data_IF_862093170707
#
_entry.id   IF_862093170707
#
_cell.length_a   1.000
_cell.length_b   1.000
_cell.length_c   1.000
_cell.angle_alpha   90.00
_cell.angle_beta   90.00
_cell.angle_gamma   90.00
#
_symmetry.space_group_name_H-M   'P 1'
#
loop_
_entity.id
_entity.type
_entity.pdbx_description
1 polymer ?
#
# COMPACT_ATOMS: atom_id res chain seq x y z
N UNK A 1 -4.06 24.62 0.07
CA UNK A 1 -3.41 24.31 1.55
C UNK A 1 -4.10 22.97 1.74
N UNK A 2 -2.73 21.96 2.29
CA UNK A 2 -3.48 20.76 2.69
C UNK A 2 -4.08 20.61 4.00
N UNK A 3 -4.84 19.74 3.86
CA UNK A 3 -5.91 19.72 5.40
C UNK A 3 -5.99 17.75 5.87
N UNK A 4 -5.92 17.32 4.45
CA UNK A 4 -6.07 15.38 4.50
C UNK A 4 -4.81 14.50 4.01
N UNK A 5 -4.77 14.01 4.44
CA UNK A 5 -3.31 12.71 3.57
C UNK A 5 -4.24 11.57 3.91
N UNK A 6 -4.67 11.04 2.61
CA UNK A 6 -4.62 9.62 2.43
C UNK A 6 -3.70 9.09 1.87
N UNK A 7 -2.76 7.66 2.74
CA UNK A 7 -2.03 7.21 2.53
C UNK A 7 -1.79 5.59 2.20
N UNK A 8 -1.75 5.35 1.08
CA UNK A 8 -1.38 3.58 0.55
C UNK A 8 -0.44 3.58 1.65
N UNK A 9 -0.54 2.06 1.71
CA UNK A 9 0.59 1.48 2.47
C UNK A 9 2.15 0.69 1.98
N UNK A 10 1.40 -0.17 1.06
CA UNK A 10 2.39 -1.00 0.61
C UNK A 10 3.53 -0.33 -0.51
N UNK A 11 4.33 -0.20 -1.04
CA UNK A 11 4.97 0.31 -1.48
C UNK A 11 5.37 1.53 -1.49
N UNK A 12 4.23 2.71 -0.65
CA UNK A 12 4.06 3.66 -0.04
C UNK A 12 4.55 4.10 1.30
N UNK A 13 4.16 3.74 2.00
CA UNK A 13 4.28 3.82 3.44
C UNK A 13 5.55 2.85 3.63
N UNK A 14 5.05 1.55 3.34
CA UNK A 14 6.26 0.97 3.71
C UNK A 14 7.05 0.26 2.37
N UNK A 15 8.37 -0.60 3.00
CA UNK A 15 8.97 -1.34 2.10
C UNK A 15 8.77 -2.75 1.93
N UNK A 16 7.04 -3.08 1.59
CA UNK A 16 6.82 -4.09 1.75
C UNK A 16 6.59 -4.96 0.43
N UNK A 17 6.89 -4.33 -0.46
CA UNK A 17 6.81 -4.90 -1.80
C UNK A 17 7.82 -6.21 -2.22
N UNK A 18 9.27 -5.86 -1.52
CA UNK A 18 9.83 -7.38 -1.82
C UNK A 18 9.52 -8.49 -0.97
N UNK A 19 8.23 -8.97 -0.12
CA UNK A 19 7.99 -9.86 0.46
C UNK A 19 6.79 -10.31 -0.52
N UNK A 20 6.36 -9.64 -1.01
CA UNK A 20 5.48 -10.13 -1.86
C UNK A 20 5.83 -11.06 -3.17
N UNK A 21 7.26 -10.57 -3.63
CA UNK A 21 8.24 -10.69 -4.40
C UNK A 21 8.39 -12.09 -4.14
N UNK A 22 8.27 -12.61 -2.99
CA UNK A 22 8.60 -13.91 -2.55
C UNK A 22 7.87 -15.08 -1.65
N UNK A 23 6.47 -14.34 -1.67
CA UNK A 23 5.32 -15.17 -1.13
C UNK A 23 5.44 -16.76 -1.01
N UNK A 24 4.70 -16.69 -2.36
CA UNK A 24 4.64 -17.74 -3.49
C UNK A 24 5.59 -19.21 -3.14
N UNK A 25 7.07 -18.67 -3.50
CA UNK A 25 7.89 -19.51 -3.55
C UNK A 25 8.50 -20.26 -2.31
N UNK A 26 8.19 -18.55 -1.49
CA UNK A 26 8.32 -19.08 0.45
C UNK A 26 7.69 -19.92 0.97
N UNK A 27 5.88 -20.00 0.31
CA UNK A 27 4.93 -21.21 1.23
C UNK A 27 5.34 -22.54 0.83
N UNK A 28 5.86 -22.24 -0.87
CA UNK A 28 6.12 -23.97 -1.39
C UNK A 28 7.34 -24.19 -0.53
N UNK A 29 8.21 -23.73 -0.32
CA UNK A 29 9.65 -23.31 0.39
C UNK A 29 9.56 -24.66 1.49
N UNK A 30 8.69 -23.16 2.37
CA UNK A 30 7.92 -24.01 4.04
C UNK A 30 7.66 -25.45 3.63
N UNK A 31 6.97 -26.01 2.51
CA UNK A 31 6.48 -27.29 2.31
C UNK A 31 7.21 -28.25 1.68
N UNK A 32 8.58 -27.84 1.45
CA UNK A 32 9.58 -28.70 0.85
C UNK A 32 9.57 -28.44 -0.92
N UNK A 33 9.15 -27.96 -1.27
CA UNK A 33 8.37 -27.98 -2.68
C UNK A 33 9.04 -26.71 -3.26
N UNK A 34 9.78 -27.28 -4.29
CA UNK A 34 10.59 -26.43 -5.33
C UNK A 34 9.40 -25.24 -6.28
N UNK A 35 10.08 -23.76 -5.81
CA UNK A 35 9.03 -23.29 -6.82
C UNK A 35 9.38 -23.00 -8.15
N UNK A 36 8.48 -23.21 -9.38
CA UNK A 36 9.09 -22.83 -10.75
C UNK A 36 9.32 -21.72 -10.98
N UNK A 37 9.87 -21.04 -11.90
CA UNK A 37 10.38 -20.26 -12.26
C UNK A 37 8.68 -18.97 -13.01
N UNK A 38 9.36 -17.59 -12.07
CA UNK A 38 8.06 -16.59 -12.49
C UNK A 38 6.82 -16.94 -11.55
N UNK A 39 6.54 -17.75 -10.61
CA UNK A 39 5.94 -17.90 -9.78
C UNK A 39 5.56 -16.73 -9.28
N UNK A 40 6.56 -16.16 -8.38
CA UNK A 40 6.11 -14.78 -7.70
C UNK A 40 5.91 -13.82 -8.28
N UNK A 41 6.30 -13.32 -9.50
CA UNK A 41 5.58 -12.39 -10.77
C UNK A 41 4.34 -12.44 -11.10
N UNK A 42 3.72 -13.71 -11.26
CA UNK A 42 2.27 -14.17 -11.32
C UNK A 42 1.41 -13.74 -9.91
N UNK A 43 1.99 -14.15 -8.94
CA UNK A 43 1.59 -13.74 -7.46
C UNK A 43 0.97 -12.37 -7.64
N UNK A 44 1.32 -11.22 -8.01
CA UNK A 44 1.71 -9.86 -7.51
C UNK A 44 0.70 -9.35 -8.62
N UNK A 45 -0.07 -10.34 -9.61
CA UNK A 45 -1.20 -9.73 -10.50
C UNK A 45 -2.55 -10.84 -10.27
N UNK A 46 -2.22 -11.34 -9.09
CA UNK A 46 -3.49 -11.95 -8.99
C UNK A 46 -4.26 -12.48 -7.09
N UNK A 47 -5.37 -12.35 -6.86
CA UNK A 47 -5.76 -12.24 -5.90
C UNK A 47 -5.24 -13.27 -4.46
N UNK A 48 -5.18 -13.18 -3.37
CA UNK A 48 -5.02 -14.49 -2.59
C UNK A 48 -5.54 -16.21 -3.20
N UNK A 49 -6.78 -15.68 -3.02
CA UNK A 49 -7.51 -16.94 -4.07
C UNK A 49 -7.30 -17.63 -5.07
N UNK A 50 -7.02 -16.65 -5.74
CA UNK A 50 -6.38 -17.36 -7.17
C UNK A 50 -4.97 -17.64 -7.09
N UNK A 51 -4.19 -16.72 -6.33
CA UNK A 51 -3.16 -17.84 -5.49
C UNK A 51 -2.88 -18.99 -5.05
N UNK A 52 -3.88 -19.21 -4.08
CA UNK A 52 -4.37 -20.85 -3.57
C UNK A 52 -4.97 -21.44 -4.97
N UNK A 53 -5.29 -21.83 -5.75
CA UNK A 53 -6.01 -22.16 -6.71
C UNK A 53 -4.96 -22.55 -7.69
N UNK A 54 -3.72 -22.00 -7.66
CA UNK A 54 -3.00 -21.74 -9.07
C UNK A 54 -1.74 -22.63 -8.41
N UNK A 55 -1.80 -22.34 -7.06
CA UNK A 55 -0.23 -23.81 -6.10
C UNK A 55 -1.07 -24.63 -6.40
N UNK A 56 -2.53 -24.89 -5.91
CA UNK A 56 -2.92 -25.87 -5.87
C UNK A 56 -3.00 -27.15 -7.17
N UNK A 57 -3.28 -26.54 -8.46
CA UNK A 57 -3.38 -27.01 -9.41
C UNK A 57 -1.84 -27.09 -10.27
N UNK A 58 -0.96 -26.27 -9.73
CA UNK A 58 0.69 -26.54 -10.59
C UNK A 58 1.30 -27.31 -9.50
N UNK A 59 0.86 -27.41 -8.66
CA UNK A 59 2.00 -28.57 -7.43
C UNK A 59 1.34 -29.54 -6.68
N UNK A 60 -0.20 -30.04 -7.38
CA UNK A 60 -0.91 -31.01 -6.69
C UNK A 60 -1.14 -31.10 -5.52
N UNK A 61 -0.73 -29.80 -4.52
CA UNK A 61 -1.17 -30.15 -2.87
C UNK A 61 -1.90 -30.44 -2.93
N UNK A 62 -1.74 -31.36 -1.33
CA UNK A 62 -3.16 -32.24 -1.60
C UNK A 62 -3.82 -31.54 -0.05
N UNK A 63 -4.06 -30.14 -0.10
CA UNK A 63 -4.46 -29.08 0.70
C UNK A 63 -5.52 -28.77 0.30
N UNK A 64 -7.29 -27.81 0.89
CA UNK A 64 -8.07 -27.33 0.82
C UNK A 64 -7.83 -26.42 0.15
N UNK A 65 -8.27 -24.96 -0.75
CA UNK A 65 -7.82 -23.82 -1.15
C UNK A 65 -7.44 -22.85 -0.15
N UNK A 66 -9.01 -23.30 1.03
CA UNK A 66 -8.99 -22.54 1.84
C UNK A 66 -7.84 -22.95 2.45
N UNK A 67 -7.09 -23.94 3.02
CA UNK A 67 -5.78 -24.13 4.09
C UNK A 67 -4.80 -23.44 3.16
N UNK A 68 -4.53 -23.38 2.20
CA UNK A 68 -3.49 -22.97 0.84
C UNK A 68 -3.60 -21.35 1.77
N UNK A 69 -4.82 -20.77 1.10
CA UNK A 69 -5.08 -19.70 1.44
C UNK A 69 -4.45 -18.76 2.70
N UNK A 70 -5.19 -19.71 3.63
CA UNK A 70 -4.40 -19.46 5.65
C UNK A 70 -3.15 -19.35 5.23
N UNK A 71 -2.46 -20.52 4.92
CA UNK A 71 -1.40 -20.67 4.88
C UNK A 71 -0.53 -19.17 4.48
N UNK A 72 -0.81 -19.13 3.81
CA UNK A 72 -0.44 -17.66 2.51
C UNK A 72 -0.61 -16.51 3.44
N UNK A 73 -1.64 -16.28 4.28
CA UNK A 73 -2.22 -15.05 5.13
C UNK A 73 -1.41 -15.24 6.16
N UNK A 74 -0.89 -16.14 7.30
CA UNK A 74 -0.24 -16.66 8.20
C UNK A 74 1.04 -16.08 8.05
N UNK A 75 1.20 -16.63 6.86
CA UNK A 75 3.02 -16.36 6.31
C UNK A 75 3.46 -14.44 5.89
N UNK A 76 2.28 -14.20 5.37
CA UNK A 76 2.52 -12.42 5.33
C UNK A 76 1.90 -11.74 6.34
N UNK A 77 1.16 -12.28 7.72
CA UNK A 77 1.40 -11.86 8.86
C UNK A 77 2.45 -12.04 9.61
N UNK A 78 3.11 -12.90 9.10
CA UNK A 78 4.21 -13.33 10.19
C UNK A 78 5.47 -12.03 9.80
N UNK A 79 5.08 -11.68 8.59
CA UNK A 79 6.36 -10.54 7.76
C UNK A 79 5.65 -9.04 8.35
N UNK A 80 4.44 -8.93 7.94
CA UNK A 80 4.12 -7.77 8.78
C UNK A 80 4.63 -7.83 10.05
N UNK A 81 4.06 -8.17 10.92
CA UNK A 81 4.55 -8.36 12.35
C UNK A 81 5.84 -8.45 12.77
N UNK A 82 6.97 -8.75 12.06
CA UNK A 82 8.07 -9.02 12.00
C UNK A 82 9.51 -8.11 11.13
N UNK A 83 8.93 -8.09 10.50
CA UNK A 83 10.00 -7.32 8.97
C UNK A 83 9.83 -6.63 8.12
N UNK A 84 8.50 -6.04 7.92
CA UNK A 84 8.27 -5.06 7.47
C UNK A 84 8.94 -3.74 7.90
N UNK A 85 9.40 -2.94 7.14
CA UNK A 85 9.69 -1.67 7.66
C UNK A 85 9.54 -0.43 7.00
N UNK A 86 9.05 0.64 7.34
CA UNK A 86 8.98 2.46 6.88
C UNK A 86 10.12 2.14 5.70
N UNK A 87 9.88 2.88 4.79
CA UNK A 87 10.41 3.44 3.97
C UNK A 87 11.37 4.94 4.35
N UNK A 88 12.60 4.51 4.39
CA UNK A 88 13.45 5.89 4.52
C UNK A 88 12.98 7.23 4.39
N UNK A 89 12.46 7.73 5.38
CA UNK A 89 12.41 9.09 5.82
C UNK A 89 10.12 9.21 6.06
N UNK A 90 9.74 8.29 5.68
CA UNK A 90 8.54 8.60 6.08
C UNK A 90 8.03 8.62 7.49
N UNK A 91 9.01 8.53 8.51
CA UNK A 91 8.58 9.18 9.71
C UNK A 91 9.00 10.84 9.76
N UNK A 92 9.38 11.61 9.14
CA UNK A 92 9.65 12.72 9.03
C UNK A 92 8.72 13.00 8.38
N UNK A 93 8.06 12.49 7.85
CA UNK A 93 6.72 13.35 6.42
C UNK A 93 5.50 13.07 7.81
N UNK A 94 5.54 12.18 8.47
CA UNK A 94 4.31 11.97 9.04
C UNK A 94 4.35 12.96 10.04
N UNK A 95 5.58 13.12 10.87
CA UNK A 95 5.29 14.52 11.78
C UNK A 95 5.94 15.66 11.09
N UNK A 96 5.86 16.25 10.04
CA UNK A 96 6.08 17.28 9.36
C UNK A 96 4.73 17.87 8.86
N UNK A 97 3.63 16.73 8.46
CA UNK A 97 2.83 16.86 8.16
C UNK A 97 1.45 16.57 9.38
N UNK A 98 1.46 16.01 10.31
CA UNK A 98 0.95 16.40 11.76
C UNK A 98 1.46 18.02 11.95
N UNK A 99 2.63 18.43 12.38
CA UNK A 99 3.01 19.71 12.82
C UNK A 99 1.80 21.02 12.13
N UNK A 100 2.13 20.35 11.04
CA UNK A 100 1.15 21.35 10.42
C UNK A 100 -0.32 21.38 10.55
N UNK A 101 -1.04 20.50 11.09
CA UNK A 101 -2.33 19.78 11.39
C UNK A 101 -3.08 19.21 10.43
N UNK A 102 -2.13 18.16 9.87
CA UNK A 102 -2.85 17.43 8.43
C UNK A 102 -3.47 16.56 9.50
N UNK A 103 -4.19 16.21 9.00
CA UNK A 103 -5.26 14.67 9.45
C UNK A 103 -4.94 13.82 8.47
N UNK A 104 -4.65 12.48 8.76
CA UNK A 104 -3.95 11.34 8.40
C UNK A 104 -4.61 10.17 8.14
N UNK A 105 -4.73 9.25 7.36
CA UNK A 105 -5.84 8.27 7.17
C UNK A 105 -5.04 7.31 6.37
N UNK A 106 -5.18 6.20 6.46
CA UNK A 106 -4.39 5.29 5.69
C UNK A 106 -5.87 4.23 4.74
N UNK A 107 -5.35 4.08 3.69
CA UNK A 107 -6.06 3.67 2.46
C UNK A 107 -5.79 2.19 1.95
N UNK A 108 -5.99 1.21 2.28
CA UNK A 108 -4.91 -0.14 1.31
C UNK A 108 -5.61 -1.01 0.65
N UNK A 109 -5.35 -1.44 0.29
CA UNK A 109 -5.79 -3.27 -0.44
C UNK A 109 -5.25 -4.13 -0.19
N UNK A 110 -4.23 -3.86 0.96
CA UNK A 110 -4.27 -5.77 2.19
C UNK A 110 -5.29 -5.35 3.30
N UNK A 111 -4.80 -6.32 3.97
CA UNK A 111 -5.48 -6.16 4.97
C UNK A 111 -5.85 -5.24 6.59
N UNK A 112 -6.30 -4.64 7.03
CA UNK A 112 -6.17 -3.17 7.77
C UNK A 112 -5.43 -3.91 8.97
N UNK A 113 -5.92 -4.89 9.74
CA UNK A 113 -4.88 -5.81 10.81
C UNK A 113 -3.41 -5.58 10.53
N UNK A 114 -3.24 -6.21 9.62
CA UNK A 114 -1.77 -6.25 8.53
C UNK A 114 -0.82 -5.31 9.10
N UNK A 115 -1.48 -4.08 8.08
CA UNK A 115 -1.24 -2.86 8.22
C UNK A 115 -0.68 -1.92 9.48
N UNK A 116 -1.83 -1.97 10.46
CA UNK A 116 -1.98 -2.05 12.05
C UNK A 116 -0.18 -2.74 12.38
N UNK A 117 -0.52 -3.87 12.17
CA UNK A 117 0.49 -4.52 12.87
C UNK A 117 2.02 -3.85 12.57
N UNK A 118 2.26 -3.48 11.24
CA UNK A 118 3.45 -2.65 10.76
C UNK A 118 4.11 -1.69 11.14
N UNK A 119 2.74 -0.37 11.28
CA UNK A 119 2.78 0.79 11.77
C UNK A 119 2.92 0.64 12.79
N UNK A 120 2.30 -0.44 13.68
CA UNK A 120 2.30 -0.69 15.14
C UNK A 120 3.97 -0.58 15.63
N UNK A 121 4.45 -1.26 15.24
CA UNK A 121 5.65 -1.90 15.02
C UNK A 121 6.88 -1.28 14.85
N UNK A 122 6.76 -0.38 13.65
CA UNK A 122 7.05 0.60 13.69
C UNK A 122 6.91 2.20 14.56
N UNK A 123 6.05 1.96 14.85
CA UNK A 123 5.96 3.10 15.90
C UNK A 123 4.90 4.51 15.38
N UNK A 124 4.87 4.10 14.47
CA UNK A 124 3.81 5.15 13.61
C UNK A 124 2.08 5.26 13.37
N UNK A 125 1.31 4.16 13.79
CA UNK A 125 0.14 4.10 13.94
C UNK A 125 -0.81 5.22 14.32
N UNK A 126 0.19 5.73 15.51
CA UNK A 126 -0.50 7.12 16.34
C UNK A 126 -0.50 8.38 15.26
N UNK A 127 0.46 8.44 13.69
CA UNK A 127 -0.08 9.44 13.01
C UNK A 127 -1.85 9.43 12.63
N UNK A 128 -2.18 7.85 12.26
CA UNK A 128 -3.00 7.90 11.92
C UNK A 128 -4.45 8.03 12.22
N UNK A 129 -5.56 8.87 12.03
CA UNK A 129 -7.20 8.23 12.13
C UNK A 129 -7.49 7.11 12.25
N UNK A 130 -7.27 6.40 11.18
CA UNK A 130 -7.73 5.21 11.10
C UNK A 130 -6.53 4.04 9.97
N UNK A 131 -7.20 3.04 9.70
CA UNK A 131 -6.40 2.12 8.41
C UNK A 131 -7.70 1.56 8.26
N UNK A 132 -8.30 2.07 6.40
CA UNK A 132 -9.29 1.72 5.88
C UNK A 132 -8.78 0.41 4.93
N UNK A 133 -9.15 -0.36 4.67
CA UNK A 133 -9.19 -1.64 4.03
C UNK A 133 -10.04 -1.79 2.66
N UNK A 134 -9.84 -1.80 1.27
CA UNK A 134 -10.46 -2.22 0.02
C UNK A 134 -11.09 -3.54 0.50
N UNK A 135 -10.77 -4.34 1.47
CA UNK A 135 -11.51 -5.95 1.90
C UNK A 135 -12.96 -4.90 3.00
N UNK A 136 -13.14 -3.98 3.74
CA UNK A 136 -13.66 -3.14 4.59
C UNK A 136 -14.79 -2.48 3.96
N UNK A 137 -14.04 -2.23 2.25
CA UNK A 137 -15.15 -1.00 1.54
C UNK A 137 -15.94 -1.88 0.55
N UNK A 138 -15.72 -3.13 -0.09
CA UNK A 138 -16.07 -4.16 -0.89
C UNK A 138 -15.70 -3.60 -2.15
N UNK A 139 -14.83 -3.10 -2.28
CA UNK A 139 -14.20 -2.26 -3.30
C UNK A 139 -12.54 -2.23 -3.24
N UNK A 140 -12.30 -2.34 -5.01
CA UNK A 140 -10.31 -1.85 -5.02
C UNK A 140 -10.59 -0.74 -5.51
N UNK A 141 -9.39 -0.05 -4.85
CA UNK A 141 -8.54 1.53 -5.63
C UNK A 141 -8.63 1.85 -7.11
N UNK A 142 -9.25 0.25 -8.08
CA UNK A 142 -9.17 1.27 -9.27
C UNK A 142 -11.07 1.83 -9.44
N UNK A 143 -11.70 1.75 -8.11
CA UNK A 143 -13.22 2.39 -7.98
C UNK A 143 -12.79 3.56 -6.89
N UNK A 144 -13.67 5.08 -7.01
CA UNK A 144 -13.38 5.77 -6.10
C UNK A 144 -13.66 5.67 -4.71
N UNK A 145 -14.23 4.62 -4.02
CA UNK A 145 -14.89 4.95 -2.36
C UNK A 145 -14.72 4.42 -1.28
N UNK A 146 -12.76 3.96 -1.50
CA UNK A 146 -12.13 4.17 -0.41
C UNK A 146 -11.81 5.33 0.01
N UNK A 147 -11.15 6.10 -1.28
CA UNK A 147 -11.07 7.76 -1.25
C UNK A 147 -11.94 8.61 -0.69
N UNK A 148 -13.13 8.57 -0.95
CA UNK A 148 -14.71 8.87 -0.74
C UNK A 148 -14.60 8.71 1.12
N UNK A 149 -14.72 7.82 1.53
CA UNK A 149 -14.69 6.89 2.95
C UNK A 149 -13.64 7.70 3.50
N UNK A 150 -12.15 7.74 3.37
CA UNK A 150 -11.04 8.52 4.30
C UNK A 150 -11.28 10.02 4.09
N UNK A 151 -11.76 10.44 2.86
CA UNK A 151 -11.94 11.94 2.90
C UNK A 151 -12.88 12.22 4.22
N UNK A 152 -14.33 11.68 4.11
CA UNK A 152 -15.23 11.91 4.85
C UNK A 152 -15.17 11.47 6.41
N UNK A 153 -14.17 10.47 6.72
CA UNK A 153 -13.55 10.32 8.05
C UNK A 153 -13.14 11.19 8.51
N UNK A 154 -11.95 12.49 7.54
CA UNK A 154 -10.87 13.28 8.27
C UNK A 154 -11.77 14.29 7.95
N UNK A 155 -12.97 14.26 7.46
CA UNK A 155 -13.98 15.71 7.61
C UNK A 155 -13.24 17.03 6.25
N UNK A 156 -12.28 16.73 5.56
CA UNK A 156 -11.78 16.81 4.14
C UNK A 156 -12.58 17.20 3.56
N UNK A 157 -11.71 18.06 2.45
CA UNK A 157 -12.51 18.18 0.62
C UNK A 157 -11.93 17.62 -0.48
N UNK A 158 -12.21 17.60 -1.45
CA UNK A 158 -10.85 16.65 -2.34
C UNK A 158 -9.89 17.43 -2.46
N UNK A 159 -10.36 18.70 -2.69
CA UNK A 159 -8.92 19.81 -3.40
C UNK A 159 -7.90 20.27 -2.18
N UNK A 160 -8.33 19.65 -0.94
CA UNK A 160 -7.91 19.96 0.61
C UNK A 160 -7.24 18.46 1.12
N UNK A 161 -7.52 17.01 0.07
CA UNK A 161 -6.89 16.15 0.15
C UNK A 161 -5.88 15.15 -0.52
N UNK A 162 -4.64 15.01 0.04
CA UNK A 162 -3.68 14.68 -0.80
C UNK A 162 -3.77 13.44 -0.82
N UNK A 163 -3.57 12.35 -2.12
CA UNK A 163 -3.54 10.83 -1.67
C UNK A 163 -1.91 10.57 -2.67
N UNK A 164 -1.39 9.78 -1.54
CA UNK A 164 0.38 9.32 -1.28
C UNK A 164 -0.02 7.90 -2.24
N UNK A 165 0.55 7.50 -3.29
CA UNK A 165 0.55 6.61 -3.75
C UNK A 165 1.47 5.60 -4.70
N UNK A 166 1.99 4.36 -4.82
CA UNK A 166 3.00 3.87 -6.07
C UNK A 166 2.09 3.06 -7.07
N UNK A 167 0.93 2.82 -7.03
CA UNK A 167 0.67 2.19 -8.10
C UNK A 167 -0.03 3.30 -9.24
N UNK A 168 -0.29 3.32 -9.98
CA UNK A 168 -0.22 4.12 -11.18
C UNK A 168 -1.81 4.03 -11.53
N UNK A 169 -2.42 2.38 -11.16
CA UNK A 169 -4.09 2.70 -11.56
C UNK A 169 -4.53 3.11 -10.69
N UNK A 170 -4.76 3.20 -9.01
CA UNK A 170 -5.23 4.03 -8.04
C UNK A 170 -4.79 5.44 -8.04
N UNK A 171 -3.91 6.09 -8.70
CA UNK A 171 -3.80 7.22 -9.04
C UNK A 171 -4.20 7.76 -9.86
N UNK A 172 -4.73 7.30 -11.17
CA UNK A 172 -5.62 7.44 -11.84
C UNK A 172 -7.12 7.58 -11.27
N UNK A 173 -7.21 6.82 -10.60
CA UNK A 173 -8.60 7.18 -9.99
C UNK A 173 -8.74 8.03 -8.96
N UNK A 174 -8.11 8.05 -8.17
CA UNK A 174 -7.91 9.28 -7.32
C UNK A 174 -7.84 10.48 -8.20
N UNK A 175 -6.85 10.94 -8.96
CA UNK A 175 -6.71 11.89 -10.05
C UNK A 175 -7.95 12.40 -10.85
N UNK A 176 -8.69 11.48 -11.29
CA UNK A 176 -10.08 11.46 -12.17
C UNK A 176 -11.46 11.83 -11.49
N UNK A 177 -11.00 11.82 -10.15
CA UNK A 177 -12.02 12.23 -8.78
C UNK A 177 -11.58 13.45 -8.52
N UNK A 178 -10.64 14.13 -9.03
CA UNK A 178 -10.09 15.45 -8.61
C UNK A 178 -9.47 15.56 -7.11
N UNK A 179 -9.11 14.86 -6.88
CA UNK A 179 -7.86 14.61 -5.43
C UNK A 179 -6.97 14.95 -5.96
N UNK A 180 -5.97 16.19 -5.03
CA UNK A 180 -4.58 16.08 -5.47
C UNK A 180 -3.74 14.78 -5.12
N UNK A 181 -2.66 14.68 -5.68
CA UNK A 181 -1.99 13.09 -5.96
C UNK A 181 -0.99 13.32 -6.28
N UNK A 182 0.09 12.69 -5.23
CA UNK A 182 1.25 12.47 -4.68
C UNK A 182 2.06 11.18 -5.13
N UNK A 183 2.67 10.99 -6.42
CA UNK A 183 3.23 9.96 -6.57
C UNK A 183 4.47 9.63 -6.07
N UNK A 184 4.45 8.40 -4.68
CA UNK A 184 5.87 7.61 -4.54
C UNK A 184 6.88 6.86 -5.41
N UNK A 185 7.61 6.97 -4.95
CA UNK A 185 8.56 5.94 -6.52
C UNK A 185 8.55 5.08 -5.09
N UNK A 186 8.45 3.34 -6.32
CA UNK A 186 8.89 2.09 -5.44
C UNK A 186 9.63 1.40 -6.18
N UNK A 187 10.29 0.54 -5.68
CA UNK A 187 11.13 -0.19 -7.26
C UNK A 187 10.56 -1.25 -7.97
N UNK A 188 9.34 -1.77 -7.17
CA UNK A 188 8.89 -2.86 -8.13
C UNK A 188 7.78 -2.41 -9.36
N UNK A 189 7.20 -1.32 -9.24
CA UNK A 189 6.32 -0.15 -10.46
C UNK A 189 7.25 -0.33 -11.63
N UNK A 190 6.87 -0.55 -12.82
CA UNK A 190 7.59 -0.56 -13.93
C UNK A 190 7.15 0.82 -14.10
N UNK A 191 6.05 1.46 -14.25
CA UNK A 191 5.22 2.47 -15.09
C UNK A 191 6.09 3.87 -14.31
N UNK A 192 6.99 4.09 -13.69
CA UNK A 192 7.38 5.12 -13.33
C UNK A 192 7.10 6.70 -14.17
N UNK A 193 7.73 6.69 -15.50
CA UNK A 193 7.50 7.80 -16.10
C UNK A 193 5.81 8.02 -16.32
N UNK A 194 5.16 7.17 -16.28
CA UNK A 194 3.80 7.40 -16.25
C UNK A 194 3.13 8.04 -15.17
N UNK A 195 3.34 7.26 -13.89
CA UNK A 195 2.91 7.85 -12.91
C UNK A 195 3.45 9.17 -12.16
N UNK A 196 5.04 9.51 -12.70
CA UNK A 196 5.05 11.39 -12.78
C UNK A 196 4.24 12.02 -13.92
N UNK A 197 4.05 11.57 -14.86
CA UNK A 197 3.13 12.65 -16.10
C UNK A 197 1.81 12.49 -15.58
N UNK A 198 0.79 12.28 -14.73
CA UNK A 198 0.00 11.86 -14.15
C UNK A 198 -0.49 12.69 -12.81
N UNK A 199 0.84 12.77 -11.73
CA UNK A 199 0.12 13.21 -10.21
C UNK A 199 0.53 14.63 -10.48
N UNK A 200 0.61 15.60 -9.40
CA UNK A 200 0.17 16.69 -8.94
C UNK A 200 2.03 16.98 -8.77
N UNK A 201 2.40 16.33 -7.63
CA UNK A 201 3.54 16.28 -7.02
C UNK A 201 3.94 14.73 -7.27
N UNK A 202 5.61 14.23 -6.87
CA UNK A 202 6.41 13.36 -7.19
C UNK A 202 7.53 12.99 -5.79
N UNK A 203 7.23 12.24 -5.33
CA UNK A 203 8.65 11.85 -4.29
C UNK A 203 9.13 10.90 -4.53
N UNK A 204 10.50 10.54 -4.80
CA UNK A 204 11.05 9.97 -5.23
C UNK A 204 12.14 9.06 -4.12
N UNK A 205 12.09 9.92 -3.09
CA UNK A 205 12.66 9.50 -1.65
C UNK A 205 12.29 10.52 -0.83
N UNK A 206 11.51 9.73 0.55
CA UNK A 206 10.87 10.54 1.86
C UNK A 206 12.40 11.36 2.38
N UNK A 207 13.44 11.46 2.08
CA UNK A 207 14.73 11.44 3.05
C UNK A 207 14.66 13.18 2.57
N UNK A 208 14.49 13.60 1.30
CA UNK A 208 14.14 14.92 0.33
C UNK A 208 13.24 15.27 0.28
N UNK A 209 12.60 15.74 1.08
CA UNK A 209 11.41 16.39 1.01
C UNK A 209 11.12 18.11 0.93
N UNK A 210 12.46 18.92 0.99
CA UNK A 210 12.54 20.51 0.79
C UNK A 210 11.79 21.44 -0.16
N UNK A 211 11.23 20.31 -1.60
CA UNK A 211 10.65 20.59 -2.73
C UNK A 211 9.10 20.75 -2.36
N UNK A 212 8.78 19.30 -2.28
CA UNK A 212 7.46 19.10 -1.43
C UNK A 212 6.74 19.88 -0.17
N UNK A 213 7.96 20.21 0.75
CA UNK A 213 7.60 21.46 1.81
C UNK A 213 7.16 22.31 1.05
N UNK A 214 7.93 22.98 0.02
CA UNK A 214 7.21 24.24 -0.53
C UNK A 214 6.19 24.17 -1.39
N UNK A 215 6.09 22.86 -1.87
CA UNK A 215 4.84 22.99 -3.04
C UNK A 215 3.74 23.13 -2.37
N UNK A 216 3.27 22.38 -0.70
CA UNK A 216 2.28 22.66 -0.15
C UNK A 216 2.33 23.86 0.69
N UNK A 217 3.21 24.39 1.12
CA UNK A 217 3.20 26.12 1.85
C UNK A 217 2.87 26.90 1.13
N UNK A 218 2.93 27.05 -0.37
CA UNK A 218 2.51 27.75 -1.54
C UNK A 218 1.06 27.61 -1.95
N UNK A 219 0.35 26.76 -2.01
CA UNK A 219 -0.88 26.31 -2.27
C UNK A 219 -1.76 26.71 -0.95
#
# INVERSE_FOLDING_TARGET
MIRGAIFDADGTLLDSMPIWSGVGSGYLRKMGIEARENLDERFKEISLYQSAVLLKEEYELPLSLEEIAQGINNMVDHLYAESVELKPGVEALLEGLKQRGVKMCVATASEAYQIRMALRRCGVEHYFEDVISCVDVGHGKDEPYIFYNVMDLLGTKKEETYVFEDALYSVRTAAGEGFVTVGVYDNSMQNQEELIGITDFYIKDFRELEDFWKYIDHE
#
